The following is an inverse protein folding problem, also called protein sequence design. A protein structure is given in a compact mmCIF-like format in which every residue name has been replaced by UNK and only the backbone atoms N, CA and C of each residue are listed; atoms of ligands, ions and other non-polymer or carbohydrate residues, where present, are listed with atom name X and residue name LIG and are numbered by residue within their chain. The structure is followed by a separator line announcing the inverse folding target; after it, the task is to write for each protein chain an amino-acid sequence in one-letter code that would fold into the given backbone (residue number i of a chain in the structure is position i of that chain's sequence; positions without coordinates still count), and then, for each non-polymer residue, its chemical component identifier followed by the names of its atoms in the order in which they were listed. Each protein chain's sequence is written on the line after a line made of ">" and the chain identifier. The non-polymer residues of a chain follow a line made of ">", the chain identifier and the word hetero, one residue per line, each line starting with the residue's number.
data_IF_737398488133
#
_entry.id   IF_737398488133
#
_cell.length_a   1.000
_cell.length_b   1.000
_cell.length_c   1.000
_cell.angle_alpha   90.00
_cell.angle_beta   90.00
_cell.angle_gamma   90.00
#
_symmetry.space_group_name_H-M   'P 1'
#
loop_
_entity.id
_entity.type
_entity.pdbx_description
1 polymer ?
#
# COMPACT_ATOMS: atom_id res chain seq x y z
N UNK A 1 -17.95 -9.09 -20.24
CA UNK A 1 -16.51 -9.50 -19.43
C UNK A 1 -16.45 -10.73 -18.28
N UNK A 2 -15.34 -11.65 -18.36
CA UNK A 2 -15.09 -12.26 -17.63
C UNK A 2 -13.76 -11.91 -16.46
N UNK A 3 -13.91 -11.85 -15.44
CA UNK A 3 -13.05 -11.45 -14.42
C UNK A 3 -12.65 -12.28 -13.58
N UNK A 4 -11.19 -12.20 -13.81
CA UNK A 4 -10.39 -13.53 -12.67
C UNK A 4 -9.26 -12.43 -11.47
N UNK A 5 -10.51 -12.95 -9.99
CA UNK A 5 -9.80 -12.55 -8.72
C UNK A 5 -8.83 -12.91 -8.45
N UNK A 6 -7.41 -12.60 -8.66
CA UNK A 6 -6.30 -13.35 -8.07
C UNK A 6 -6.04 -13.11 -6.56
N UNK A 7 -6.04 -14.32 -5.77
CA UNK A 7 -5.42 -14.05 -4.31
C UNK A 7 -5.07 -14.80 -3.83
N UNK A 8 -4.80 -15.01 -2.89
CA UNK A 8 -3.96 -15.53 -2.11
C UNK A 8 -2.09 -15.50 -2.00
N UNK A 9 -1.49 -16.82 -2.38
CA UNK A 9 -0.03 -16.07 -2.40
C UNK A 9 0.63 -17.28 -1.11
N UNK A 10 1.42 -16.70 -0.58
CA UNK A 10 2.50 -17.30 0.50
C UNK A 10 2.94 -16.13 1.32
N UNK A 11 2.48 -15.03 1.16
CA UNK A 11 3.17 -14.12 1.91
C UNK A 11 2.32 -13.84 2.90
N UNK A 12 2.89 -12.87 4.42
CA UNK A 12 1.89 -12.67 5.89
C UNK A 12 0.96 -12.10 5.23
N UNK A 13 0.46 -11.77 4.29
CA UNK A 13 -0.80 -11.00 4.06
C UNK A 13 -1.93 -11.52 2.94
N UNK A 14 -1.89 -13.22 3.01
CA UNK A 14 -2.46 -13.83 2.44
C UNK A 14 -3.65 -14.02 2.86
N UNK A 15 -3.92 -14.09 4.17
CA UNK A 15 -5.43 -14.17 4.59
C UNK A 15 -6.10 -12.96 3.96
N UNK A 16 -5.52 -11.85 4.03
CA UNK A 16 -5.62 -10.63 4.05
C UNK A 16 -6.42 -10.41 2.44
N UNK A 17 -5.61 -11.09 1.64
CA UNK A 17 -5.94 -11.29 0.26
C UNK A 17 -7.01 -12.08 0.02
N UNK A 18 -6.89 -13.13 0.24
CA UNK A 18 -8.72 -14.30 0.23
C UNK A 18 -9.73 -13.47 0.93
N UNK A 19 -9.81 -13.25 2.03
CA UNK A 19 -10.68 -11.84 2.43
C UNK A 19 -10.94 -10.83 1.37
N UNK A 20 -10.07 -10.17 1.19
CA UNK A 20 -10.28 -9.09 -0.39
C UNK A 20 -11.36 -9.78 -1.28
N UNK A 21 -10.73 -10.63 -2.06
CA UNK A 21 -11.00 -11.38 -3.19
C UNK A 21 -12.64 -11.88 -3.13
N UNK A 22 -13.27 -12.15 -1.88
CA UNK A 22 -14.14 -12.37 -1.65
C UNK A 22 -15.52 -11.21 -1.52
N UNK A 23 -14.99 -10.19 -1.07
CA UNK A 23 -15.93 -9.05 -1.46
C UNK A 23 -15.97 -8.44 -2.32
N UNK A 24 -14.62 -8.36 -2.98
CA UNK A 24 -14.48 -7.91 -4.62
C UNK A 24 -15.40 -8.48 -5.43
N UNK A 25 -15.31 -10.09 -5.56
CA UNK A 25 -16.24 -11.25 -6.29
C UNK A 25 -17.83 -10.79 -6.26
N UNK A 26 -18.08 -10.55 -5.03
CA UNK A 26 -19.11 -10.34 -4.76
C UNK A 26 -19.92 -8.23 -5.25
N UNK A 27 -19.11 -7.53 -5.10
CA UNK A 27 -18.70 -6.30 -5.36
C UNK A 27 -19.70 -5.90 -7.53
N UNK A 28 -18.32 -7.21 -7.99
CA UNK A 28 -18.11 -7.12 -9.52
C UNK A 28 -19.58 -8.28 -9.82
N UNK A 29 -20.10 -9.18 -8.92
CA UNK A 29 -21.31 -9.77 -9.57
C UNK A 29 -22.30 -8.96 -9.49
N UNK A 30 -22.65 -8.44 -8.31
CA UNK A 30 -23.99 -7.19 -8.21
C UNK A 30 -23.56 -6.11 -9.48
N UNK A 31 -22.56 -5.99 -10.41
CA UNK A 31 -22.92 -4.97 -11.24
C UNK A 31 -22.74 -5.99 -12.15
N UNK A 32 -23.21 -6.87 -12.50
CA UNK A 32 -23.32 -8.16 -13.46
C UNK A 32 -22.01 -8.83 -14.34
N UNK A 33 -20.77 -8.31 -13.88
CA UNK A 33 -19.91 -9.42 -14.30
C UNK A 33 -19.53 -11.02 -13.89
N UNK A 34 -19.02 -11.74 -14.76
CA UNK A 34 -19.23 -13.19 -14.48
C UNK A 34 -17.49 -13.02 -14.13
N UNK A 35 -17.37 -13.62 -12.91
CA UNK A 35 -16.29 -14.02 -12.06
C UNK A 35 -15.95 -14.80 -11.74
N UNK A 36 -14.38 -14.95 -11.72
CA UNK A 36 -13.99 -16.56 -11.09
C UNK A 36 -12.79 -16.13 -9.83
N UNK A 37 -12.88 -16.60 -9.30
CA UNK A 37 -12.03 -17.12 -8.02
C UNK A 37 -10.72 -17.38 -8.42
N UNK A 38 -9.40 -17.45 -8.42
CA UNK A 38 -8.11 -17.72 -8.90
C UNK A 38 -7.55 -17.73 -8.00
N UNK A 39 -6.96 -18.64 -7.37
CA UNK A 39 -5.77 -18.73 -6.38
C UNK A 39 -4.61 -18.78 -7.08
N UNK A 40 -3.39 -17.52 -6.25
CA UNK A 40 -2.06 -17.80 -7.20
C UNK A 40 -1.42 -19.21 -7.14
N UNK A 41 -1.18 -19.60 -7.58
CA UNK A 41 -0.20 -20.70 -8.29
C UNK A 41 0.32 -21.26 -9.02
N UNK A 42 1.16 -22.22 -9.11
CA UNK A 42 2.19 -22.15 -10.41
C UNK A 42 1.53 -22.25 -11.55
N UNK A 43 0.47 -22.93 -12.05
CA UNK A 43 -0.15 -22.53 -13.40
C UNK A 43 -1.19 -21.59 -13.32
N UNK A 44 -1.19 -20.63 -13.14
CA UNK A 44 -1.93 -19.25 -12.94
C UNK A 44 -2.53 -19.27 -14.59
N UNK A 45 -1.10 -18.64 -15.56
CA UNK A 45 -1.27 -18.54 -16.75
C UNK A 45 -2.55 -19.51 -17.58
N UNK A 46 -1.92 -20.92 -17.44
CA UNK A 46 -3.07 -22.02 -17.76
C UNK A 46 -4.64 -21.75 -17.09
N UNK A 47 -4.68 -22.17 -16.32
CA UNK A 47 -5.68 -21.50 -15.54
C UNK A 47 -6.44 -20.38 -16.66
N UNK A 48 -5.81 -19.34 -16.08
CA UNK A 48 -6.57 -17.83 -16.81
C UNK A 48 -7.02 -18.21 -18.08
N UNK A 49 -6.39 -18.87 -18.77
CA UNK A 49 -6.46 -19.23 -20.43
C UNK A 49 -7.75 -20.10 -20.32
N UNK A 50 -7.47 -21.32 -19.51
CA UNK A 50 -8.88 -22.18 -19.58
C UNK A 50 -10.42 -21.55 -19.17
N UNK A 51 -10.30 -20.06 -18.21
CA UNK A 51 -11.60 -19.62 -18.08
C UNK A 51 -12.01 -18.60 -18.60
N UNK A 52 -11.38 -18.32 -20.34
CA UNK A 52 -11.13 -17.03 -21.23
C UNK A 52 -11.35 -15.43 -20.43
N UNK A 53 -10.34 -15.35 -19.60
CA UNK A 53 -9.85 -14.36 -18.68
C UNK A 53 -10.19 -12.99 -19.77
N UNK A 54 -11.12 -12.03 -19.37
CA UNK A 54 -10.42 -10.55 -19.97
C UNK A 54 -9.75 -10.09 -19.59
N UNK A 55 -9.89 -10.08 -17.90
CA UNK A 55 -8.87 -8.91 -17.05
C UNK A 55 -8.81 -9.46 -15.86
N UNK A 56 -7.86 -9.43 -15.42
CA UNK A 56 -7.47 -9.97 -13.82
C UNK A 56 -7.63 -9.22 -12.79
N UNK A 57 -8.16 -9.27 -11.83
CA UNK A 57 -8.26 -7.91 -10.53
C UNK A 57 -7.53 -9.08 -9.51
N UNK A 58 -5.97 -8.23 -9.60
CA UNK A 58 -4.56 -8.23 -9.12
C UNK A 58 -5.35 -8.01 -7.32
N UNK A 59 -5.50 -9.14 -6.40
CA UNK A 59 -5.68 -8.87 -5.37
C UNK A 59 -4.75 -10.06 -4.09
N UNK A 60 -3.55 -10.44 -4.45
CA UNK A 60 -2.59 -10.66 -4.20
C UNK A 60 -1.80 -9.40 -3.65
N UNK A 61 -1.22 -9.63 -2.73
CA UNK A 61 -0.05 -8.41 -1.40
C UNK A 61 0.91 -9.22 -0.88
N UNK A 62 2.14 -8.24 -0.75
CA UNK A 62 3.40 -8.77 -0.33
C UNK A 62 4.59 -9.26 -1.19
N UNK A 63 5.73 -9.73 -0.31
CA UNK A 63 6.70 -10.36 -1.05
C UNK A 63 6.53 -11.81 -1.62
N UNK A 64 7.16 -11.71 -2.99
CA UNK A 64 6.67 -12.89 -3.80
C UNK A 64 5.78 -12.48 -5.16
N UNK A 65 4.55 -11.80 -4.80
CA UNK A 65 3.61 -11.48 -5.68
C UNK A 65 3.39 -10.41 -5.94
N UNK A 66 2.88 -9.31 -5.11
CA UNK A 66 2.02 -7.98 -5.48
C UNK A 66 3.34 -7.11 -5.46
N UNK A 67 4.39 -7.34 -5.35
CA UNK A 67 5.84 -6.93 -5.94
C UNK A 67 6.21 -6.55 -6.81
N UNK A 68 5.24 -6.89 -8.03
CA UNK A 68 5.49 -6.66 -9.41
C UNK A 68 5.59 -8.31 -10.13
N UNK A 69 5.44 -8.94 -8.85
CA UNK A 69 5.65 -10.40 -9.75
C UNK A 69 5.06 -11.11 -10.48
N UNK A 70 3.61 -10.68 -10.21
CA UNK A 70 2.48 -11.23 -10.90
C UNK A 70 2.38 -10.62 -12.15
N UNK A 71 2.44 -8.89 -11.46
CA UNK A 71 2.71 -8.29 -12.67
C UNK A 71 3.40 -8.77 -13.85
N UNK A 72 4.56 -8.88 -13.88
CA UNK A 72 5.42 -9.20 -15.01
C UNK A 72 4.96 -10.63 -15.77
N UNK A 73 4.72 -11.46 -14.38
CA UNK A 73 3.83 -12.84 -15.72
C UNK A 73 2.65 -12.12 -16.40
N UNK A 74 1.73 -11.26 -15.94
CA UNK A 74 0.80 -11.41 -16.92
C UNK A 74 1.12 -9.75 -17.89
N UNK A 75 2.05 -9.09 -17.73
CA UNK A 75 2.49 -8.16 -18.51
C UNK A 75 3.23 -8.79 -19.85
N UNK A 76 3.70 -10.02 -19.37
CA UNK A 76 4.50 -11.16 -20.29
C UNK A 76 3.37 -11.89 -21.55
N UNK A 77 1.97 -12.09 -20.33
CA UNK A 77 1.53 -12.94 -21.23
C UNK A 77 0.50 -12.12 -22.09
N UNK A 78 0.48 -10.47 -22.07
CA UNK A 78 -0.27 -9.82 -22.55
C UNK A 78 -2.04 -9.89 -22.06
N UNK A 79 -2.06 -10.22 -20.66
CA UNK A 79 -2.93 -10.85 -19.94
C UNK A 79 -3.61 -9.50 -19.14
N UNK A 80 -4.93 -8.61 -19.51
CA UNK A 80 -4.94 -7.23 -18.84
C UNK A 80 -4.91 -7.53 -16.95
N UNK A 81 -4.83 -6.51 -16.34
CA UNK A 81 -5.39 -6.55 -15.14
C UNK A 81 -5.05 -5.49 -14.16
N UNK A 82 -5.41 -4.77 -12.94
CA UNK A 82 -5.91 -3.98 -12.15
C UNK A 82 -4.55 -3.74 -11.33
N UNK A 83 -4.62 -2.22 -11.45
CA UNK A 83 -3.56 -1.71 -10.47
C UNK A 83 -1.90 -1.51 -11.26
N UNK A 84 -0.95 -1.36 -10.46
CA UNK A 84 0.27 -0.69 -10.88
C UNK A 84 0.87 -1.72 -12.09
N UNK A 85 1.83 -1.76 -12.92
CA UNK A 85 2.43 -2.30 -13.88
C UNK A 85 3.54 -3.06 -12.93
N UNK A 86 4.41 -4.15 -13.26
CA UNK A 86 5.48 -4.83 -12.54
C UNK A 86 6.18 -3.84 -11.86
N UNK A 87 7.03 -3.09 -12.78
CA UNK A 87 8.00 -1.97 -12.29
C UNK A 87 7.87 -1.44 -11.26
N UNK A 88 6.54 -0.72 -11.15
CA UNK A 88 6.10 0.52 -10.75
C UNK A 88 5.23 -0.63 -9.29
N UNK A 89 4.98 -1.65 -9.06
CA UNK A 89 4.31 -2.65 -8.30
C UNK A 89 5.75 -2.94 -7.08
N UNK A 90 6.95 -3.18 -8.08
CA UNK A 90 8.27 -3.54 -6.92
C UNK A 90 9.03 -2.10 -6.13
N UNK A 91 8.63 -1.18 -6.70
CA UNK A 91 9.41 0.39 -6.37
C UNK A 91 8.56 0.31 -4.91
N UNK A 92 7.00 0.13 -4.89
CA UNK A 92 5.85 0.50 -4.33
C UNK A 92 5.94 -0.14 -2.95
N UNK A 93 6.38 -1.76 -3.25
CA UNK A 93 6.40 -2.70 -2.28
C UNK A 93 8.12 -2.79 -1.12
N UNK A 94 8.85 -1.84 -2.07
CA UNK A 94 10.09 -1.91 -1.14
C UNK A 94 10.57 0.00 -0.90
N UNK A 95 10.34 -0.36 0.82
CA UNK A 95 9.72 0.64 1.49
C UNK A 95 11.35 2.02 1.49
N UNK A 96 12.41 0.73 1.32
CA UNK A 96 13.74 1.47 0.98
C UNK A 96 13.78 2.24 -0.69
N UNK A 97 13.12 1.57 -1.53
CA UNK A 97 13.33 2.23 -3.05
C UNK A 97 12.34 3.27 -2.75
N UNK A 98 11.13 3.22 -2.01
CA UNK A 98 10.47 4.49 -2.16
C UNK A 98 10.68 5.50 -1.53
N UNK A 99 11.47 5.74 -0.29
CA UNK A 99 12.56 6.83 0.19
C UNK A 99 13.23 7.30 -0.48
N UNK A 100 14.40 6.52 -0.98
CA UNK A 100 15.07 7.25 -2.14
C UNK A 100 14.33 8.13 -3.33
N UNK A 101 13.24 7.50 -4.04
CA UNK A 101 12.13 8.41 -4.57
C UNK A 101 12.07 9.59 -4.17
N UNK A 102 11.10 9.19 -2.86
CA UNK A 102 10.40 10.31 -2.24
C UNK A 102 11.63 11.58 -1.64
N UNK A 103 13.16 11.28 -1.53
CA UNK A 103 14.08 12.02 -1.42
C UNK A 103 14.66 12.77 -2.64
N UNK A 104 14.55 12.31 -3.75
CA UNK A 104 15.12 12.63 -5.24
C UNK A 104 14.15 14.01 -5.69
N UNK A 105 12.86 13.17 -5.02
CA UNK A 105 11.65 14.18 -5.70
C UNK A 105 11.49 15.07 -4.48
N UNK A 106 11.53 15.16 -3.49
CA UNK A 106 11.55 16.16 -2.28
C UNK A 106 9.97 16.35 -1.61
N UNK A 107 9.80 14.73 -1.97
CA UNK A 107 8.39 14.39 -0.97
C UNK A 107 9.12 14.42 0.52
N UNK A 108 8.14 15.20 1.38
CA UNK A 108 8.40 15.14 2.64
C UNK A 108 8.16 13.86 3.28
N UNK A 109 9.04 13.11 3.85
CA UNK A 109 9.11 11.62 4.82
C UNK A 109 9.71 11.99 6.06
N UNK A 110 10.03 11.35 7.07
CA UNK A 110 11.08 11.22 8.27
C UNK A 110 12.16 11.07 7.35
N UNK A 111 12.96 11.59 8.43
CA UNK A 111 14.34 11.00 8.33
C UNK A 111 14.80 9.66 8.71
N UNK A 112 15.57 9.15 7.43
CA UNK A 112 15.51 7.66 7.59
C UNK A 112 17.38 7.31 7.20
N UNK A 113 17.44 6.30 7.39
CA UNK A 113 18.61 5.33 6.48
C UNK A 113 18.81 4.01 6.75
N UNK A 114 19.23 3.47 5.83
CA UNK A 114 19.50 2.12 5.37
C UNK A 114 20.42 1.14 6.79
N UNK A 115 20.08 0.27 7.07
CA UNK A 115 20.82 -0.42 7.87
C UNK A 115 21.10 -2.00 7.80
N UNK A 116 22.48 -2.40 7.26
CA UNK A 116 23.08 -3.89 7.18
C UNK A 116 22.63 -4.65 8.56
N UNK A 117 22.32 -5.92 8.54
CA UNK A 117 23.02 -7.18 9.64
C UNK A 117 24.34 -6.65 10.15
N UNK A 118 25.28 -7.10 9.26
CA UNK A 118 26.26 -6.77 9.28
C UNK A 118 27.08 -5.63 9.70
N UNK A 119 26.69 -3.95 9.52
CA UNK A 119 27.22 -3.13 10.07
C UNK A 119 26.24 -2.73 11.22
N UNK A 120 25.40 -3.39 11.66
CA UNK A 120 24.35 -3.81 12.99
C UNK A 120 25.57 -4.05 14.16
N UNK A 121 25.80 -5.34 13.57
CA UNK A 121 26.71 -6.48 13.96
C UNK A 121 27.93 -6.24 14.49
N UNK A 122 28.71 -5.30 13.40
CA UNK A 122 30.07 -4.20 13.66
C UNK A 122 29.50 -3.13 14.51
N UNK A 123 28.71 -2.56 14.97
CA UNK A 123 28.30 -1.79 15.99
C UNK A 123 29.13 -0.22 14.91
N UNK A 124 28.84 -0.71 13.61
CA UNK A 124 29.09 0.55 12.99
C UNK A 124 27.70 1.74 12.75
N UNK A 125 26.40 1.33 12.85
CA UNK A 125 25.44 2.16 13.09
C UNK A 125 25.37 2.97 14.52
N UNK A 126 25.41 4.23 14.34
CA UNK A 126 25.19 5.13 15.95
C UNK A 126 23.91 5.52 16.06
N UNK A 127 23.20 5.19 16.69
CA UNK A 127 21.94 5.02 17.17
C UNK A 127 21.69 6.36 17.99
N UNK A 128 22.43 6.96 18.39
CA UNK A 128 22.68 7.64 19.48
C UNK A 128 23.11 9.59 18.69
N UNK A 129 23.42 9.10 17.26
CA UNK A 129 23.43 10.35 16.82
C UNK A 129 22.29 10.44 15.45
N UNK A 130 21.93 9.34 15.57
CA UNK A 130 20.09 8.48 14.57
C UNK A 130 19.37 10.15 15.50
N UNK A 131 19.20 8.87 16.83
CA UNK A 131 18.28 9.72 17.63
C UNK A 131 17.08 8.96 17.87
N UNK A 132 16.53 8.71 18.99
CA UNK A 132 15.41 8.12 19.61
C UNK A 132 14.43 9.23 19.95
N UNK A 133 13.00 8.50 19.96
CA UNK A 133 12.64 6.97 19.35
C UNK A 133 13.08 7.07 17.86
N UNK A 134 13.24 5.53 17.20
CA UNK A 134 12.81 5.36 15.32
C UNK A 134 12.40 4.24 15.46
N UNK A 135 11.72 4.32 14.46
CA UNK A 135 11.02 2.70 14.10
C UNK A 135 12.50 2.06 12.91
N UNK A 136 12.43 0.81 13.34
CA UNK A 136 13.14 -0.21 12.13
C UNK A 136 11.82 -0.71 11.48
N UNK A 137 12.15 -1.09 9.74
CA UNK A 137 11.26 -1.79 9.60
C UNK A 137 11.94 -2.77 8.38
N UNK A 138 11.21 -3.88 7.80
CA UNK A 138 11.88 -4.72 6.70
C UNK A 138 11.01 -3.82 5.63
N UNK A 139 12.05 -3.96 4.59
CA UNK A 139 11.69 -3.00 3.48
C UNK A 139 10.15 -3.87 2.81
N UNK A 140 9.88 -5.08 2.96
CA UNK A 140 9.37 -5.61 1.21
C UNK A 140 7.84 -6.04 2.59
N UNK A 141 8.22 -6.15 3.94
CA UNK A 141 6.69 -6.86 4.37
C UNK A 141 6.05 -5.71 4.78
N UNK A 142 4.74 -6.23 4.49
CA UNK A 142 3.08 -5.41 4.84
C UNK A 142 2.61 -5.90 6.34
N UNK A 143 1.60 -5.13 6.55
CA UNK A 143 0.67 -5.94 7.41
C UNK A 143 0.97 -5.56 8.62
N UNK A 144 2.22 -4.67 8.97
CA UNK A 144 2.91 -4.67 9.94
C UNK A 144 3.95 -5.59 10.03
N UNK A 145 4.42 -6.32 9.76
CA UNK A 145 5.08 -7.64 10.15
C UNK A 145 6.49 -6.76 9.83
N UNK A 146 7.44 -7.40 10.58
CA UNK A 146 8.74 -6.87 10.52
C UNK A 146 8.64 -5.78 10.78
N UNK A 147 8.40 -4.92 12.01
CA UNK A 147 8.27 -3.68 12.43
C UNK A 147 8.50 -3.48 14.10
N UNK A 148 9.52 -3.21 14.07
CA UNK A 148 9.95 -2.59 15.45
C UNK A 148 10.09 -1.08 16.48
N UNK A 149 9.29 -0.60 16.79
CA UNK A 149 9.88 1.05 17.33
C UNK A 149 11.36 0.58 18.59
N UNK A 150 11.91 1.30 18.49
CA UNK A 150 13.53 1.37 19.47
C UNK A 150 13.81 2.82 19.81
N UNK A 151 12.79 2.95 21.46
CA UNK A 151 12.87 4.20 22.04
C UNK A 151 13.90 4.47 22.76
N UNK A 152 15.19 3.80 23.44
CA UNK A 152 16.49 4.05 23.69
C UNK A 152 17.17 2.72 23.39
N UNK A 153 18.35 3.12 23.87
CA UNK A 153 19.66 2.18 23.64
C UNK A 153 19.53 0.46 24.05
N UNK A 154 18.86 0.34 24.90
CA UNK A 154 18.40 -0.87 26.03
C UNK A 154 17.14 -1.51 24.90
N UNK A 155 16.69 -1.45 23.97
CA UNK A 155 15.87 -1.80 22.81
C UNK A 155 16.35 -2.15 21.52
N UNK A 156 17.99 -1.60 21.64
CA UNK A 156 18.50 -2.46 20.18
C UNK A 156 19.17 -3.61 19.97
N UNK A 157 18.37 -4.57 20.95
CA UNK A 157 18.24 -6.03 20.35
C UNK A 157 16.67 -6.25 19.67
N UNK A 158 16.01 -5.79 19.68
CA UNK A 158 14.87 -5.75 19.06
C UNK A 158 15.32 -5.59 17.41
N UNK A 159 16.16 -5.13 17.10
CA UNK A 159 16.73 -5.25 15.72
C UNK A 159 16.63 -6.37 15.12
N UNK A 160 17.03 -7.61 16.16
CA UNK A 160 17.30 -8.69 15.60
C UNK A 160 16.28 -9.40 14.75
N UNK A 161 14.77 -8.65 15.49
CA UNK A 161 13.05 -9.56 15.10
C UNK A 161 13.42 -8.89 13.91
N UNK A 162 13.69 -7.56 13.37
CA UNK A 162 13.44 -7.21 12.32
C UNK A 162 14.15 -7.38 10.97
N UNK A 163 15.80 -7.80 11.63
CA UNK A 163 16.10 -8.00 10.61
C UNK A 163 16.15 -9.95 10.33
N UNK A 164 15.10 -10.83 11.19
CA UNK A 164 15.04 -12.11 10.90
C UNK A 164 14.04 -12.26 9.65
N UNK A 165 13.59 -10.97 8.95
CA UNK A 165 12.52 -10.99 7.80
C UNK A 165 13.11 -10.59 7.00
N UNK A 166 14.08 -9.74 6.61
CA UNK A 166 14.37 -9.08 5.66
C UNK A 166 16.20 -8.49 6.35
N UNK A 167 17.32 -8.30 5.48
CA UNK A 167 18.15 -7.55 5.64
C UNK A 167 18.84 -7.06 3.66
N UNK A 168 19.01 -5.58 3.64
CA UNK A 168 18.64 -4.29 4.79
C UNK A 168 17.61 -4.12 5.31
N UNK A 169 17.47 -3.35 6.42
CA UNK A 169 16.42 -2.90 6.84
C UNK A 169 16.60 -1.48 6.82
N UNK A 170 15.46 -0.56 6.96
CA UNK A 170 14.74 0.69 6.87
C UNK A 170 14.56 1.09 8.36
N UNK A 171 15.63 2.23 8.35
CA UNK A 171 15.67 3.18 10.13
C UNK A 171 14.73 4.20 9.97
N UNK A 172 13.98 4.62 10.35
CA UNK A 172 12.95 5.44 9.96
C UNK A 172 13.13 6.61 11.75
N UNK A 173 12.83 8.07 11.63
CA UNK A 173 13.00 8.75 12.93
C UNK A 173 10.99 8.57 13.02
N UNK A 174 11.24 8.31 14.16
CA UNK A 174 9.64 8.03 14.87
C UNK A 174 9.10 9.48 14.91
N UNK A 175 7.85 9.79 14.15
CA UNK A 175 6.99 11.14 14.15
C UNK A 175 6.15 11.15 15.14
N UNK A 176 6.04 12.31 16.17
CA UNK A 176 4.85 11.65 16.93
C UNK A 176 3.59 12.58 16.60
N UNK A 177 2.44 12.04 16.35
CA UNK A 177 1.49 11.95 15.94
C UNK A 177 0.03 11.50 15.57
N UNK A 178 -0.80 11.53 14.85
CA UNK A 178 -1.68 11.16 14.30
C UNK A 178 -1.67 10.58 12.91
N UNK A 179 -1.90 9.29 12.74
CA UNK A 179 -2.04 8.62 11.01
C UNK A 179 -3.13 9.18 10.42
N UNK A 180 -2.85 9.23 9.31
CA UNK A 180 -3.71 9.93 8.17
C UNK A 180 -3.58 8.92 7.13
N UNK A 181 -4.15 8.61 6.22
CA UNK A 181 -4.56 8.20 5.19
C UNK A 181 -5.21 9.16 3.75
N UNK A 182 -5.03 8.70 2.73
CA UNK A 182 -5.23 9.63 1.54
C UNK A 182 -5.35 8.39 -0.07
N UNK A 183 -6.21 7.90 -0.25
CA UNK A 183 -6.24 7.11 -1.38
C UNK A 183 -6.18 8.02 -3.03
N UNK A 184 -6.22 7.39 -3.75
CA UNK A 184 -6.06 7.42 -4.54
C UNK A 184 -6.65 6.92 -6.00
N UNK A 185 -6.86 7.00 -6.86
CA UNK A 185 -7.77 6.44 -8.03
C UNK A 185 -7.22 7.24 -8.92
N UNK A 186 -7.08 6.22 -10.22
CA UNK A 186 -6.88 7.38 -11.52
C UNK A 186 -7.86 6.71 -12.51
N UNK A 187 -8.49 7.43 -13.59
CA UNK A 187 -9.37 7.20 -14.45
C UNK A 187 -9.28 8.25 -15.64
N UNK A 188 -9.50 7.42 -16.76
CA UNK A 188 -9.58 8.14 -18.04
C UNK A 188 -7.83 9.37 -17.99
N UNK A 189 -6.94 8.29 -17.58
CA UNK A 189 -5.94 9.21 -17.56
C UNK A 189 -6.00 10.54 -16.65
N UNK A 190 -7.00 10.54 -15.48
CA UNK A 190 -6.60 11.24 -14.59
C UNK A 190 -6.43 10.85 -13.00
N UNK A 191 -6.10 11.33 -12.72
CA UNK A 191 -5.50 11.33 -10.79
C UNK A 191 -6.49 12.00 -10.21
N UNK A 192 -7.34 11.14 -9.33
CA UNK A 192 -7.89 11.92 -8.27
C UNK A 192 -8.31 11.37 -6.52
N UNK A 193 -7.97 12.07 -5.76
CA UNK A 193 -7.67 12.03 -4.04
C UNK A 193 -9.23 11.82 -3.83
N UNK A 194 -8.91 10.52 -3.13
CA UNK A 194 -9.84 10.80 -1.99
C UNK A 194 -10.13 11.40 -0.62
N UNK A 195 -10.85 11.83 -0.10
CA UNK A 195 -10.91 12.55 1.16
C UNK A 195 -10.03 12.15 2.26
N UNK A 196 -9.56 12.86 2.61
CA UNK A 196 -7.83 12.42 3.62
C UNK A 196 -9.09 11.77 5.39
N UNK A 197 -8.75 10.45 5.76
CA UNK A 197 -9.11 10.25 6.60
C UNK A 197 -8.03 9.70 8.17
N UNK A 198 -8.36 10.18 8.99
CA UNK A 198 -7.55 9.73 10.04
C UNK A 198 -7.81 8.07 10.27
N UNK A 199 -6.89 7.16 10.30
CA UNK A 199 -6.88 5.98 10.98
C UNK A 199 -6.54 5.50 12.36
N UNK A 200 -7.86 5.27 12.98
CA UNK A 200 -8.11 4.82 14.41
C UNK A 200 -7.76 3.24 14.44
N UNK A 201 -7.08 2.92 15.09
CA UNK A 201 -6.89 1.68 15.53
C UNK A 201 -7.83 0.79 16.36
N UNK A 202 -8.38 -0.11 15.90
CA UNK A 202 -9.43 -1.41 16.45
C UNK A 202 -9.08 -2.34 17.51
N UNK A 203 -9.14 -2.42 18.45
CA UNK A 203 -9.26 -3.70 19.32
C UNK A 203 -10.53 -4.31 20.27
N UNK A 204 -10.64 -5.67 20.03
CA UNK A 204 -12.16 -6.02 20.21
C UNK A 204 -13.21 -5.02 20.02
N UNK A 205 -13.30 -4.60 18.41
CA UNK A 205 -14.17 -3.98 17.72
C UNK A 205 -14.21 -2.16 18.04
N UNK A 206 -13.70 -2.18 19.22
CA UNK A 206 -13.86 -0.64 19.69
C UNK A 206 -12.16 0.31 19.35
N UNK A 207 -13.18 1.63 18.48
CA UNK A 207 -11.86 2.31 18.15
C UNK A 207 -10.73 2.72 19.99
N UNK A 208 -9.59 2.68 19.36
CA UNK A 208 -8.30 3.32 20.27
C UNK A 208 -8.15 4.39 19.78
N UNK A 209 -8.84 5.33 20.41
CA UNK A 209 -8.04 6.87 20.30
C UNK A 209 -7.29 7.19 20.91
N UNK A 210 -6.11 6.99 21.47
CA UNK A 210 -5.04 7.18 22.47
C UNK A 210 -3.97 8.20 21.34
N UNK A 211 -4.07 9.44 21.22
CA UNK A 211 -3.34 10.42 20.83
C UNK A 211 -1.96 10.85 21.90
N UNK A 212 -0.74 10.52 21.53
CA UNK A 212 -0.11 10.88 22.07
C UNK A 212 1.26 9.60 22.70
N UNK A 213 0.56 8.42 22.45
CA UNK A 213 1.44 7.41 23.15
C UNK A 213 2.16 6.80 21.60
N UNK A 214 3.52 6.40 22.11
CA UNK A 214 4.52 6.07 21.20
C UNK A 214 3.61 4.26 20.58
N UNK A 215 3.23 4.28 19.20
CA UNK A 215 3.15 3.15 19.10
C UNK A 215 3.08 2.99 17.80
N UNK A 216 4.07 1.57 17.07
CA UNK A 216 3.77 1.42 15.99
C UNK A 216 2.27 0.49 15.49
N UNK A 217 1.95 1.46 15.03
CA UNK A 217 0.49 0.82 14.43
C UNK A 217 0.29 -0.45 13.42
N UNK A 218 0.06 -1.14 14.66
CA UNK A 218 -0.35 -2.42 14.48
C UNK A 218 -1.61 -3.02 14.39
N UNK A 219 -2.42 -3.43 13.05
CA UNK A 219 -3.74 -3.92 13.49
C UNK A 219 -4.93 -3.47 12.72
N UNK A 220 -6.10 -3.50 13.25
CA UNK A 220 -7.01 -3.51 12.23
C UNK A 220 -7.53 -1.78 12.26
N UNK A 221 -8.07 -1.35 11.40
CA UNK A 221 -8.00 0.33 11.52
C UNK A 221 -9.17 0.65 11.06
N UNK A 222 -10.36 1.59 11.35
CA UNK A 222 -11.55 2.38 11.14
C UNK A 222 -11.26 3.68 11.00
N UNK A 223 -11.81 3.67 9.32
CA UNK A 223 -11.56 5.21 8.96
C UNK A 223 -12.43 6.47 9.74
N UNK A 224 -11.81 7.56 9.90
CA UNK A 224 -12.83 8.00 10.77
C UNK A 224 -12.52 9.65 9.72
N UNK A 225 -13.51 10.67 9.93
CA UNK A 225 -13.51 11.96 9.29
C UNK A 225 -12.06 12.88 9.94
N UNK A 226 -11.31 13.43 8.98
CA UNK A 226 -10.25 13.97 9.41
C UNK A 226 -10.53 15.88 9.63
N UNK A 227 -10.53 15.50 10.96
CA UNK A 227 -10.28 16.80 11.25
C UNK A 227 -9.13 18.06 11.32
N UNK A 228 -8.72 18.09 10.80
CA UNK A 228 -7.19 18.65 9.82
C UNK A 228 -7.47 19.61 9.13
N UNK A 229 -6.70 20.79 9.52
CA UNK A 229 -7.32 22.32 8.87
C UNK A 229 -6.81 22.20 7.07
N UNK A 230 -7.69 22.58 6.43
CA UNK A 230 -7.65 22.52 5.14
C UNK A 230 -6.24 22.67 4.27
N UNK A 231 -5.62 23.66 4.83
CA UNK A 231 -4.43 23.89 4.21
C UNK A 231 -3.38 22.45 4.45
N UNK A 232 -3.08 22.00 5.47
CA UNK A 232 -2.69 20.72 5.68
C UNK A 232 -3.07 19.37 5.00
N UNK A 233 -4.62 19.58 4.70
CA UNK A 233 -5.00 18.22 3.86
C UNK A 233 -4.89 18.76 2.50
N UNK A 234 -4.41 19.67 1.96
CA UNK A 234 -4.34 20.36 0.37
C UNK A 234 -3.06 19.97 -0.06
N UNK A 235 -1.73 20.25 1.41
CA UNK A 235 -0.32 19.92 1.41
C UNK A 235 -0.21 18.05 1.20
N UNK A 236 -1.10 17.63 2.23
CA UNK A 236 -1.10 16.02 1.57
C UNK A 236 -1.77 15.27 0.37
N UNK A 237 -2.58 16.32 0.29
CA UNK A 237 -3.58 15.55 -1.53
C UNK A 237 -2.15 15.43 -2.33
N UNK A 238 -1.52 16.90 -2.41
CA UNK A 238 -0.49 17.20 -3.38
C UNK A 238 0.59 16.71 -3.06
N UNK A 239 1.29 15.96 -1.65
CA UNK A 239 2.47 14.81 -1.72
C UNK A 239 1.47 13.44 -2.06
N UNK A 240 0.52 13.50 -2.04
CA UNK A 240 -0.14 11.74 -2.11
C UNK A 240 0.34 11.87 -3.80
N UNK A 241 -0.14 12.46 -4.71
CA UNK A 241 -0.65 13.02 -5.91
C UNK A 241 1.04 12.71 -6.95
N UNK A 242 1.72 13.25 -6.10
CA UNK A 242 3.20 13.50 -6.15
C UNK A 242 4.27 11.80 -6.14
N UNK A 243 3.79 11.56 -4.70
CA UNK A 243 3.84 10.24 -4.38
C UNK A 243 3.95 9.03 -5.44
N UNK A 244 2.24 9.13 -6.13
CA UNK A 244 1.62 8.69 -7.07
C UNK A 244 2.40 8.70 -8.52
N UNK A 245 2.31 9.44 -8.71
CA UNK A 245 3.14 10.17 -10.22
C UNK A 245 4.77 9.27 -9.72
N UNK A 246 5.68 9.56 -9.11
CA UNK A 246 6.62 9.36 -8.99
C UNK A 246 7.07 7.89 -9.02
N UNK A 247 6.53 7.33 -8.31
CA UNK A 247 6.13 5.26 -8.22
C UNK A 247 5.69 4.76 -9.97
N UNK A 248 5.02 5.51 -10.39
CA UNK A 248 4.80 5.07 -11.56
C UNK A 248 2.90 3.89 -11.26
N UNK A 249 2.48 4.78 -10.49
CA UNK A 249 1.49 3.77 -9.47
C UNK A 249 0.48 4.08 -10.55
N UNK A 250 -0.63 3.05 -10.82
CA UNK A 250 -1.74 3.09 -11.76
C UNK A 250 -2.95 2.53 -10.98
N UNK A 251 -3.80 3.30 -11.34
CA UNK A 251 -5.87 2.92 -11.24
C UNK A 251 -5.58 2.77 -10.03
N UNK A 252 -4.97 2.50 -8.64
CA UNK A 252 -5.03 2.99 -7.31
C UNK A 252 -3.96 3.25 -6.63
N UNK A 253 -3.77 3.29 -5.42
CA UNK A 253 -3.16 3.56 -4.35
C UNK A 253 -3.54 3.71 -3.04
N UNK A 254 -3.31 3.84 -1.89
CA UNK A 254 -3.17 4.51 -0.57
C UNK A 254 -2.36 4.96 -0.21
N UNK A 255 -1.73 6.29 0.03
CA UNK A 255 -0.78 7.08 0.94
C UNK A 255 -0.98 7.12 1.92
N UNK A 256 -0.43 7.23 3.18
CA UNK A 256 0.36 6.45 4.86
C UNK A 256 0.72 7.50 5.16
N UNK A 257 0.23 8.57 6.34
CA UNK A 257 0.85 9.64 6.56
C UNK A 257 0.54 9.98 8.14
N UNK A 258 1.91 9.96 8.70
CA UNK A 258 1.96 11.01 10.22
C UNK A 258 2.22 12.61 9.95
N UNK A 259 0.86 13.20 10.48
CA UNK A 259 1.02 14.60 10.77
C UNK A 259 1.31 15.12 12.20
N UNK A 260 2.44 15.28 12.18
CA UNK A 260 4.03 15.96 13.44
C UNK A 260 2.99 16.61 14.96
N UNK A 261 2.91 16.54 15.13
CA UNK A 261 2.32 17.24 16.57
C UNK A 261 3.11 18.47 17.35
N UNK A 262 4.41 17.95 16.57
CA UNK A 262 5.39 19.28 17.02
C UNK A 262 5.61 20.25 15.85
N UNK A 263 5.54 20.05 14.69
CA UNK A 263 5.57 21.32 13.61
C UNK A 263 4.03 21.09 12.93
N UNK A 264 3.45 20.71 13.30
CA UNK A 264 1.70 20.27 12.00
C UNK A 264 1.96 19.52 10.45
N UNK A 265 3.19 19.19 10.01
CA UNK A 265 3.36 18.97 8.63
C UNK A 265 2.98 17.41 8.58
N UNK A 266 2.67 17.39 6.85
CA UNK A 266 2.40 15.81 7.14
C UNK A 266 3.62 14.89 6.49
N UNK A 267 4.24 13.98 6.99
CA UNK A 267 5.47 13.06 6.32
C UNK A 267 4.33 11.98 5.99
N UNK A 268 5.06 11.89 4.36
CA UNK A 268 4.82 10.59 3.99
C UNK A 268 5.30 9.15 4.55
N UNK A 269 4.76 8.52 5.07
CA UNK A 269 5.20 6.76 5.68
C UNK A 269 5.37 5.90 4.45
N UNK A 270 4.75 5.69 3.45
CA UNK A 270 4.83 4.32 2.79
C UNK A 270 3.23 5.23 1.81
N UNK A 271 3.40 4.79 0.50
CA UNK A 271 2.40 4.55 -0.59
C UNK A 271 1.92 2.76 -0.37
N UNK A 272 0.91 2.20 -0.83
CA UNK A 272 0.27 1.06 -0.67
C UNK A 272 -0.30 0.71 -2.75
N UNK A 273 0.21 0.42 -3.40
CA UNK A 273 -0.31 -0.48 -4.84
C UNK A 273 -1.58 -0.94 -4.72
N UNK A 274 -1.93 -2.17 -3.62
CA UNK A 274 -2.67 -2.82 -3.66
C UNK A 274 -3.47 -2.62 -2.48
N UNK A 275 -4.26 -1.88 -1.90
CA UNK A 275 -4.61 -1.57 -0.05
C UNK A 275 -5.70 -2.37 0.15
N UNK A 276 -6.08 -2.57 1.42
CA UNK A 276 -7.29 -3.43 1.77
C UNK A 276 -8.10 -2.82 1.70
N UNK A 277 -9.07 -3.62 0.57
CA UNK A 277 -10.41 -3.75 0.05
C UNK A 277 -11.46 -4.59 0.66
N UNK A 278 -11.41 -4.84 1.95
CA UNK A 278 -12.50 -4.95 2.53
C UNK A 278 -13.26 -3.70 2.98
N UNK A 279 -14.58 -4.44 3.19
CA UNK A 279 -15.84 -2.62 3.24
C UNK A 279 -15.20 -1.72 4.47
N UNK A 280 -15.09 -2.55 5.16
CA UNK A 280 -14.57 -2.01 6.74
C UNK A 280 -12.68 -1.35 6.78
N UNK A 281 -11.86 -1.56 5.03
CA UNK A 281 -10.40 -1.28 5.33
C UNK A 281 -11.00 0.65 5.15
N UNK A 282 -9.49 0.75 4.95
CA UNK A 282 -9.07 2.74 4.94
C UNK A 282 -9.69 3.25 3.84
N UNK A 283 -9.27 2.48 2.60
CA UNK A 283 -9.32 2.78 0.99
C UNK A 283 -10.63 2.56 0.48
N UNK A 284 -12.08 1.88 1.60
CA UNK A 284 -13.30 1.87 0.90
C UNK A 284 -13.76 2.62 1.89
N UNK A 285 -13.68 2.85 3.05
CA UNK A 285 -13.64 4.24 3.87
C UNK A 285 -13.32 5.61 3.34
N UNK A 286 -12.37 5.58 2.94
CA UNK A 286 -12.24 7.37 1.93
C UNK A 286 -13.61 7.42 0.90
N UNK A 287 -13.38 6.14 0.06
CA UNK A 287 -14.24 6.29 -1.06
C UNK A 287 -15.99 6.34 -0.75
N UNK A 288 -15.87 5.92 0.96
CA UNK A 288 -17.19 6.29 1.56
C UNK A 288 -17.51 7.72 1.55
N UNK A 289 -16.81 7.83 2.01
CA UNK A 289 -16.34 9.66 2.78
C UNK A 289 -16.65 10.48 1.69
N UNK A 290 -16.49 9.83 0.34
CA UNK A 290 -16.63 10.99 -1.50
C UNK A 290 -18.11 10.39 -1.66
N UNK A 291 -18.58 9.94 -1.06
CA UNK A 291 -19.97 9.39 -1.28
C UNK A 291 -20.37 8.45 -2.24
N UNK A 292 -18.97 7.59 -2.94
CA UNK A 292 -18.71 6.56 -3.80
C UNK A 292 -19.37 4.90 -2.76
N UNK A 293 -20.24 4.53 -3.37
CA UNK A 293 -20.49 3.33 -2.99
C UNK A 293 -19.70 2.35 -2.84
N UNK A 294 -19.12 0.77 -2.24
CA UNK A 294 -18.19 0.07 -2.69
C UNK A 294 -18.44 -0.76 -3.87
N UNK A 295 -19.70 -1.09 -4.45
CA UNK A 295 -19.91 -1.52 -6.11
C UNK A 295 -18.87 -0.22 -7.07
N UNK A 296 -19.53 0.89 -6.88
CA UNK A 296 -18.54 2.15 -7.72
C UNK A 296 -16.81 2.08 -7.33
N UNK A 297 -16.77 1.70 -6.27
CA UNK A 297 -15.22 1.80 -6.07
C UNK A 297 -14.83 0.90 -6.87
N UNK A 298 -15.20 -0.67 -7.01
CA UNK A 298 -14.58 -1.83 -7.24
C UNK A 298 -14.43 -1.64 -8.62
N UNK A 299 -15.40 -1.30 -8.79
CA UNK A 299 -16.06 -1.18 -10.46
C UNK A 299 -15.03 -0.24 -11.32
N UNK A 300 -14.83 0.94 -10.12
CA UNK A 300 -14.20 1.76 -11.18
C UNK A 300 -12.31 1.81 -11.50
N UNK A 301 -11.81 1.25 -10.19
CA UNK A 301 -11.25 0.28 -10.63
C UNK A 301 -10.65 -0.87 -12.00
N UNK A 302 -11.46 -1.54 -11.88
CA UNK A 302 -11.78 -2.22 -13.07
C UNK A 302 -11.57 -2.19 -14.32
N UNK A 303 -12.40 -0.63 -14.20
CA UNK A 303 -13.17 -0.11 -15.17
C UNK A 303 -11.82 0.76 -15.55
N UNK A 304 -11.02 1.15 -15.07
CA UNK A 304 -9.95 2.13 -15.04
C UNK A 304 -8.97 1.06 -16.01
N UNK A 305 -8.40 0.14 -15.71
CA UNK A 305 -7.89 -0.90 -15.86
C UNK A 305 -8.08 -1.12 -17.06
N UNK A 306 -9.17 -1.72 -17.03
CA UNK A 306 -9.76 -2.02 -18.92
C UNK A 306 -9.41 -0.78 -19.70
N UNK A 307 -10.18 0.24 -19.32
CA UNK A 307 -9.50 1.68 -20.55
C UNK A 307 -8.16 1.97 -20.97
N UNK A 308 -7.05 1.58 -20.09
CA UNK A 308 -5.79 1.85 -20.24
C UNK A 308 -5.71 0.37 -20.86
N UNK A 309 -5.69 -0.50 -20.78
CA UNK A 309 -5.54 -1.48 -22.03
C UNK A 309 -6.29 -1.52 -23.57
N UNK A 310 -6.58 -0.68 -23.57
CA UNK A 310 -7.56 -0.06 -25.29
C UNK A 310 -6.30 1.01 -25.21
N UNK A 311 -6.08 1.54 -24.66
CA UNK A 311 -5.48 2.83 -24.53
C UNK A 311 -3.54 2.47 -24.94
N UNK A 312 -3.18 1.53 -24.56
CA UNK A 312 -1.65 1.04 -25.06
C UNK A 312 -1.91 0.56 -25.97
N UNK A 313 -2.98 -0.50 -26.30
CA UNK A 313 -2.78 -1.62 -27.68
C UNK A 313 -3.11 -0.50 -29.20
N UNK A 314 -2.77 0.54 -28.91
CA UNK A 314 -3.43 1.96 -30.16
C UNK A 314 -1.70 1.90 -30.04
N UNK A 315 -0.79 1.74 -29.27
CA UNK A 315 0.45 2.15 -29.54
C UNK A 315 1.59 1.13 -30.68
N UNK A 316 1.11 -0.11 -30.15
CA UNK A 316 1.98 -1.44 -30.97
C UNK A 316 1.79 -1.71 -31.81
N UNK A 317 0.72 -0.84 -32.90
CA UNK A 317 0.79 -1.13 -34.64
C UNK A 317 2.24 -0.06 -34.86
N UNK A 318 3.60 -0.13 -34.68
CA UNK A 318 4.52 0.38 -35.48
C UNK A 318 5.79 -0.87 -35.98
#
# INVERSE_FOLDING_TARGET
>A
MIVSIVYGGYSSEKDMSTENAHYIREALRECGYETHLVPYEKNLVGTLRALHTDIVYVCVQGKGHGDGTIQAILEQEGIPFTGSGSHAAAIINDKILCKLYFDRCGIRTPKWQILTREDFRNGNFDADAFGYPFVAKAPSEGGSFGIALVQNKEEMPRLEEVFSYESPILIEAFVPGSFYTIGILKRKGKVFTLPCVRGVERQDGKDIDEPGKLKVFTGDYAARESKLPKETRLQMEELAKQAFGVTGAEDMARVDFMVSEEDKLPYVLEINAVPGLKPRSLFPGEAKAAGMSYQELIEGILLSAWERTKEGGATNNV
#
